data_IF_039773817725
#
_entry.id   IF_039773817725
#
_cell.length_a   1.000
_cell.length_b   1.000
_cell.length_c   1.000
_cell.angle_alpha   90.00
_cell.angle_beta   90.00
_cell.angle_gamma   90.00
#
_symmetry.space_group_name_H-M   'P 1'
#
loop_
_entity.id
_entity.type
_entity.pdbx_description
1 polymer ?
#
# COMPACT_ATOMS: atom_id res chain seq x y z
N UNK A 1 6.82 -14.78 2.83
CA UNK A 1 6.79 -13.37 2.65
C UNK A 1 7.82 -13.14 1.72
N UNK A 2 8.94 -13.54 1.66
CA UNK A 2 9.81 -13.01 0.74
C UNK A 2 9.68 -14.04 -0.79
N UNK A 3 9.29 -14.97 -0.96
CA UNK A 3 9.08 -15.24 -2.13
C UNK A 3 7.74 -15.20 -2.72
N UNK A 4 6.81 -14.32 -1.99
CA UNK A 4 5.70 -13.43 -2.50
C UNK A 4 6.10 -12.31 -3.57
N UNK A 5 7.42 -11.40 -2.41
CA UNK A 5 8.08 -10.46 -3.00
C UNK A 5 8.65 -10.78 -4.27
N UNK A 6 9.84 -12.31 -4.34
CA UNK A 6 9.80 -12.24 -5.29
C UNK A 6 9.21 -12.73 -6.53
N UNK A 7 8.58 -13.29 -6.97
CA UNK A 7 6.93 -13.90 -7.60
C UNK A 7 6.88 -12.87 -8.12
N UNK A 8 6.07 -11.67 -7.19
CA UNK A 8 5.47 -10.20 -8.06
C UNK A 8 6.67 -9.28 -8.86
N UNK A 9 8.28 -9.43 -8.05
CA UNK A 9 9.24 -8.64 -8.96
C UNK A 9 9.42 -9.78 -10.58
N UNK A 10 9.66 -10.55 -10.30
CA UNK A 10 9.53 -11.74 -11.39
C UNK A 10 8.12 -11.58 -12.51
N UNK A 11 7.67 -11.55 -12.08
CA UNK A 11 6.00 -11.23 -12.67
C UNK A 11 6.19 -9.98 -13.32
N UNK A 12 7.09 -8.39 -12.61
CA UNK A 12 6.90 -7.83 -13.43
C UNK A 12 8.23 -7.35 -14.29
N UNK A 13 9.14 -7.99 -13.86
CA UNK A 13 10.24 -8.34 -15.01
C UNK A 13 9.47 -8.62 -16.35
N UNK A 14 8.70 -10.24 -16.15
CA UNK A 14 8.41 -10.76 -17.41
C UNK A 14 7.60 -9.73 -18.04
N UNK A 15 6.62 -9.15 -17.59
CA UNK A 15 5.39 -8.19 -18.33
C UNK A 15 6.08 -7.52 -19.01
N UNK A 16 7.16 -7.17 -18.25
CA UNK A 16 7.70 -5.46 -19.30
C UNK A 16 8.92 -6.05 -20.68
N UNK A 17 8.97 -7.39 -20.51
CA UNK A 17 10.02 -7.98 -21.16
C UNK A 17 8.99 -8.48 -22.48
N UNK A 18 8.04 -8.85 -22.52
CA UNK A 18 7.11 -9.80 -23.34
C UNK A 18 5.75 -9.04 -24.20
N UNK A 19 5.56 -9.84 -25.08
CA UNK A 19 4.05 -9.06 -25.68
C UNK A 19 3.10 -10.03 -25.00
N UNK A 20 1.97 -9.55 -24.28
CA UNK A 20 0.85 -10.04 -23.55
C UNK A 20 0.18 -10.68 -24.44
N UNK A 21 -0.69 -11.87 -24.06
CA UNK A 21 -2.30 -11.84 -24.69
C UNK A 21 -1.47 -12.35 -26.12
N UNK A 22 -2.34 -12.43 -27.73
CA UNK A 22 -1.91 -12.65 -29.07
C UNK A 22 -0.66 -11.86 -29.22
N UNK A 23 -0.02 -11.47 -29.08
CA UNK A 23 1.30 -10.38 -28.99
C UNK A 23 0.67 -8.80 -28.87
N UNK A 24 -0.86 -8.62 -28.75
CA UNK A 24 -1.44 -7.03 -29.10
C UNK A 24 -0.94 -6.16 -27.57
N UNK A 25 -0.32 -6.61 -26.86
CA UNK A 25 -0.34 -5.73 -25.43
C UNK A 25 1.24 -5.47 -25.21
N UNK A 26 1.65 -4.34 -24.90
CA UNK A 26 3.43 -4.15 -24.12
C UNK A 26 2.52 -3.17 -23.31
N UNK A 27 3.84 -3.57 -22.17
CA UNK A 27 4.37 -2.92 -21.29
C UNK A 27 5.28 -2.08 -21.53
N UNK A 28 5.01 -0.81 -20.70
CA UNK A 28 6.28 0.25 -20.77
C UNK A 28 7.26 -0.21 -19.92
N UNK A 29 8.34 0.01 -20.29
CA UNK A 29 9.49 -0.81 -19.31
C UNK A 29 9.94 0.26 -18.00
N UNK A 30 9.16 1.00 -18.18
CA UNK A 30 9.91 2.46 -17.14
C UNK A 30 8.32 3.14 -16.52
N UNK A 31 7.32 2.55 -16.52
CA UNK A 31 5.87 2.86 -16.01
C UNK A 31 5.51 1.21 -15.39
N UNK A 32 6.18 1.05 -14.17
CA UNK A 32 5.86 -0.53 -14.16
C UNK A 32 5.56 0.09 -12.48
N UNK A 33 4.76 -0.50 -11.39
CA UNK A 33 4.52 -0.04 -10.63
C UNK A 33 3.95 -1.20 -9.70
N UNK A 34 4.21 -1.57 -8.40
CA UNK A 34 4.00 -2.32 -7.43
C UNK A 34 2.86 -2.24 -6.13
N UNK A 35 1.93 -2.90 -6.12
CA UNK A 35 0.80 -2.55 -5.22
C UNK A 35 0.49 -3.81 -4.69
N UNK A 36 -0.07 -3.72 -3.09
CA UNK A 36 -0.21 -4.72 -2.28
C UNK A 36 -1.09 -4.16 -1.23
N UNK A 37 -1.85 -5.18 -0.75
CA UNK A 37 -2.69 -5.17 0.33
C UNK A 37 -2.58 -5.67 1.50
N UNK A 38 -1.86 -5.47 2.47
CA UNK A 38 -2.05 -6.03 4.48
C UNK A 38 -0.88 -7.09 4.39
N UNK A 39 -0.95 -8.07 4.05
CA UNK A 39 0.71 -8.52 3.82
C UNK A 39 1.21 -8.41 2.83
N UNK A 40 0.39 -8.62 1.44
CA UNK A 40 0.84 -7.95 -0.27
C UNK A 40 1.38 -6.53 0.28
N UNK A 41 0.79 -5.57 0.76
CA UNK A 41 1.43 -4.06 1.07
C UNK A 41 2.77 -4.71 1.38
N UNK A 42 3.17 -4.99 2.45
CA UNK A 42 4.86 -5.62 3.08
C UNK A 42 5.40 -6.21 1.93
N UNK A 43 4.68 -7.13 0.99
CA UNK A 43 5.57 -7.96 -0.45
C UNK A 43 5.42 -6.77 -1.33
N UNK A 44 5.29 -5.75 -1.70
CA UNK A 44 5.15 -4.79 -2.27
C UNK A 44 6.46 -3.86 -2.38
N UNK A 45 6.83 -3.57 -0.74
CA UNK A 45 8.21 -2.54 -0.08
C UNK A 45 9.10 -4.10 -0.23
N UNK A 46 9.22 -5.38 0.06
CA UNK A 46 10.43 -5.96 0.22
C UNK A 46 10.62 -6.46 -1.89
N UNK A 47 9.52 -5.96 -2.60
CA UNK A 47 10.18 -6.76 -4.15
C UNK A 47 10.48 -4.95 -4.66
N UNK A 48 10.01 -3.92 -4.29
CA UNK A 48 10.49 -2.58 -4.52
C UNK A 48 12.45 -2.49 -4.23
N UNK A 49 12.98 -3.11 -3.12
CA UNK A 49 13.91 -3.00 -2.52
C UNK A 49 14.74 -4.14 -3.12
N UNK A 50 14.46 -5.32 -3.20
CA UNK A 50 15.02 -6.21 -3.78
C UNK A 50 15.93 -6.61 -5.35
N UNK A 51 14.64 -5.66 -6.06
CA UNK A 51 14.49 -6.01 -7.56
C UNK A 51 15.70 -5.28 -8.26
N UNK A 52 16.14 -6.38 -9.32
CA UNK A 52 17.25 -5.38 -10.34
C UNK A 52 16.39 -4.36 -11.04
N UNK A 53 14.74 -5.27 -11.66
CA UNK A 53 14.11 -4.12 -12.27
C UNK A 53 13.54 -3.30 -11.42
N UNK A 54 13.81 -1.78 -11.60
CA UNK A 54 13.09 -0.45 -10.69
C UNK A 54 11.71 -0.20 -11.05
N UNK A 55 11.02 -0.77 -10.59
CA UNK A 55 9.39 0.19 -9.92
C UNK A 55 9.57 1.25 -10.13
N UNK A 56 8.70 2.25 -10.74
CA UNK A 56 8.59 3.48 -10.66
C UNK A 56 7.67 4.43 -9.53
N UNK A 57 6.88 3.54 -9.17
CA UNK A 57 5.68 3.80 -7.80
C UNK A 57 5.40 2.80 -7.34
N UNK A 58 5.52 2.14 -6.07
CA UNK A 58 4.86 1.38 -4.94
C UNK A 58 3.65 2.01 -4.39
N UNK A 59 2.64 1.20 -3.82
CA UNK A 59 1.48 1.09 -3.08
C UNK A 59 1.39 0.47 -1.93
N UNK A 60 0.98 0.66 -0.81
CA UNK A 60 1.25 -0.25 0.30
C UNK A 60 -0.14 -0.03 0.89
N UNK A 61 -0.98 -0.99 0.85
CA UNK A 61 -2.41 -0.49 0.96
C UNK A 61 -2.69 -1.29 2.28
N UNK A 62 -3.31 -0.44 3.60
CA UNK A 62 -3.69 -1.50 4.64
C UNK A 62 -2.04 -2.47 5.66
N UNK A 63 -1.09 -1.93 5.65
CA UNK A 63 0.37 -2.93 5.39
C UNK A 63 0.22 -3.96 6.83
N UNK A 64 0.85 -5.10 6.62
CA UNK A 64 1.04 -5.62 8.22
C UNK A 64 2.28 -5.81 8.11
N UNK A 65 2.60 -6.08 9.91
CA UNK A 65 3.73 -6.74 10.08
C UNK A 65 3.91 -8.01 9.33
N UNK A 66 5.34 -7.91 9.43
CA UNK A 66 5.63 -9.27 8.34
C UNK A 66 7.12 -9.75 9.43
N UNK A 67 7.84 -10.74 9.51
CA UNK A 67 9.05 -11.28 9.53
C UNK A 67 9.99 -11.81 8.57
N UNK A 68 10.78 -11.20 7.56
CA UNK A 68 11.54 -10.09 8.62
C UNK A 68 10.40 -9.08 8.57
N UNK A 69 10.56 -7.87 9.26
CA UNK A 69 9.97 -6.52 9.35
C UNK A 69 10.40 -5.60 7.49
N UNK A 70 9.29 -5.60 7.06
CA UNK A 70 9.36 -4.65 5.81
C UNK A 70 9.81 -3.03 6.31
N UNK A 71 10.19 -2.51 7.21
CA UNK A 71 10.88 -1.12 7.47
C UNK A 71 12.39 -1.11 7.11
N UNK A 72 12.68 -2.07 7.63
CA UNK A 72 14.42 -2.89 6.95
C UNK A 72 14.91 -2.73 5.74
N UNK A 73 13.82 -2.88 5.03
CA UNK A 73 14.32 -2.54 3.17
C UNK A 73 14.12 -0.94 3.09
N UNK A 74 12.54 -0.60 3.44
CA UNK A 74 12.08 0.02 3.05
C UNK A 74 13.07 1.62 3.61
N UNK A 75 13.63 1.73 4.16
CA UNK A 75 14.87 2.64 5.14
C UNK A 75 15.82 3.27 3.84
N UNK A 76 15.98 2.21 2.67
CA UNK A 76 16.80 2.28 2.02
C UNK A 76 15.91 2.52 0.05
N UNK A 77 14.73 2.98 -0.06
CA UNK A 77 13.67 3.04 -0.71
C UNK A 77 13.97 4.59 -1.26
N UNK A 78 13.89 4.63 -2.63
CA UNK A 78 14.11 6.35 -3.33
C UNK A 78 13.17 5.93 -4.27
N UNK A 79 12.15 4.77 -4.24
CA UNK A 79 10.62 4.66 -5.33
C UNK A 79 10.19 5.88 -4.24
N UNK A 80 9.32 6.47 -5.05
CA UNK A 80 7.66 7.24 -4.47
C UNK A 80 6.98 6.00 -4.01
N UNK A 81 6.57 6.18 -2.74
CA UNK A 81 5.32 5.54 -1.84
C UNK A 81 4.45 5.95 -1.65
N UNK A 82 3.32 5.26 -1.69
CA UNK A 82 2.01 5.82 -1.11
C UNK A 82 1.47 4.85 -0.09
N UNK A 83 1.58 4.98 1.11
CA UNK A 83 1.03 4.02 2.45
C UNK A 83 -0.70 4.63 2.86
N UNK A 84 -1.26 3.74 2.45
CA UNK A 84 -3.12 3.81 2.83
C UNK A 84 -3.31 3.15 4.13
N UNK A 85 -3.33 3.60 5.16
CA UNK A 85 -4.24 3.42 6.46
C UNK A 85 -5.56 3.82 6.99
N UNK A 86 -5.93 2.53 7.83
CA UNK A 86 -7.29 3.11 7.83
C UNK A 86 -7.24 3.95 9.31
N UNK A 87 -8.43 4.52 9.98
CA UNK A 87 -8.37 5.37 11.34
C UNK A 87 -8.21 4.45 12.33
N UNK A 88 -7.68 4.49 14.01
CA UNK A 88 -7.25 3.24 14.17
C UNK A 88 -6.45 1.82 14.09
N UNK A 89 -5.71 2.09 12.94
CA UNK A 89 -5.57 1.19 12.27
C UNK A 89 -3.91 1.03 12.59
N UNK A 90 -2.72 1.92 13.16
CA UNK A 90 -1.92 2.35 13.70
C UNK A 90 -1.61 1.63 15.48
N UNK A 91 -3.11 1.63 15.96
CA UNK A 91 -3.35 1.42 17.09
C UNK A 91 -3.77 -0.44 17.15
N UNK A 92 -3.09 -1.26 16.00
CA UNK A 92 -3.46 -2.21 15.63
C UNK A 92 -2.20 -3.07 15.96
N UNK A 93 -2.12 -4.34 16.42
CA UNK A 93 -0.45 -5.06 16.28
C UNK A 93 -0.72 -5.22 15.27
N UNK A 94 -1.47 -5.58 14.33
CA UNK A 94 -0.76 -5.92 13.32
C UNK A 94 -0.75 -5.41 11.72
N UNK A 95 -0.74 -3.79 11.89
CA UNK A 95 -0.82 -2.55 11.17
C UNK A 95 0.96 -1.85 11.53
N UNK A 96 1.25 -1.92 10.33
CA UNK A 96 2.55 -0.83 10.81
C UNK A 96 2.92 -0.17 9.21
N UNK A 97 1.48 0.57 9.03
CA UNK A 97 1.76 1.91 8.26
C UNK A 97 2.08 3.11 8.43
N UNK A 98 2.31 3.29 10.03
CA UNK A 98 3.12 4.50 10.92
C UNK A 98 4.71 4.21 10.88
N UNK A 99 5.07 2.84 11.15
CA UNK A 99 6.40 2.51 11.18
C UNK A 99 6.95 2.77 10.01
N UNK A 100 6.07 2.18 8.54
CA UNK A 100 7.11 1.52 7.63
C UNK A 100 6.81 3.40 7.02
N UNK A 101 6.01 4.39 7.41
CA UNK A 101 5.83 5.89 6.67
C UNK A 101 7.18 6.74 7.32
N UNK A 102 7.80 6.32 8.78
CA UNK A 102 8.87 6.90 9.35
C UNK A 102 10.02 6.53 9.06
N UNK A 103 10.51 5.53 8.50
CA UNK A 103 11.63 4.51 7.51
C UNK A 103 11.49 5.30 6.19
N UNK A 104 11.08 5.30 5.33
CA UNK A 104 10.34 5.52 4.01
C UNK A 104 10.35 6.73 3.53
N UNK A 105 11.16 7.70 3.21
CA UNK A 105 11.02 9.41 3.36
C UNK A 105 10.73 9.42 1.94
N UNK A 106 10.43 8.80 1.05
CA UNK A 106 10.02 8.73 -0.18
C UNK A 106 8.29 8.53 -0.17
N UNK A 107 7.72 7.86 0.63
CA UNK A 107 6.62 7.49 0.74
C UNK A 107 5.49 8.85 1.38
N UNK A 108 4.56 8.69 0.67
CA UNK A 108 3.13 9.59 1.39
C UNK A 108 2.41 8.82 2.19
N UNK A 109 2.49 9.18 3.38
CA UNK A 109 0.73 8.39 3.90
C UNK A 109 -0.33 8.78 4.27
N UNK A 110 -1.12 8.06 3.91
CA UNK A 110 -2.78 8.61 3.93
C UNK A 110 -3.33 8.17 4.92
N UNK A 111 -4.53 8.69 5.88
CA UNK A 111 -5.30 7.66 6.66
C UNK A 111 -6.80 7.87 5.63
N UNK A 112 -7.29 6.62 5.61
CA UNK A 112 -8.52 7.06 4.36
C UNK A 112 -9.47 6.82 5.65
N UNK A 113 -10.47 8.13 5.71
CA UNK A 113 -11.01 8.33 6.51
C UNK A 113 -12.72 7.26 6.27
N UNK A 114 -12.53 6.56 7.66
CA UNK A 114 -13.88 5.38 7.87
C UNK A 114 -13.39 4.11 7.33
N UNK A 115 -12.54 3.99 6.82
CA UNK A 115 -11.99 2.95 6.15
C UNK A 115 -12.02 1.75 7.20
N UNK A 116 -12.24 0.53 6.50
CA UNK A 116 -11.61 -0.74 7.32
C UNK A 116 -10.43 -1.34 6.51
N UNK A 117 -9.75 -1.96 7.14
CA UNK A 117 -8.60 -2.81 6.47
C UNK A 117 -9.01 -3.93 5.51
N UNK A 118 -9.73 -4.70 6.66
CA UNK A 118 -10.01 -6.22 6.05
C UNK A 118 -11.35 -5.63 5.05
N UNK A 119 -11.50 -4.55 4.49
CA UNK A 119 -12.45 -4.05 3.61
C UNK A 119 -12.53 -4.65 2.13
N UNK A 120 -11.22 -4.98 1.65
CA UNK A 120 -10.80 -4.45 0.67
C UNK A 120 -11.22 -6.40 -0.52
N UNK A 121 -11.29 -7.04 0.12
CA UNK A 121 -11.75 -8.53 -0.16
C UNK A 121 -12.48 -8.71 -1.07
N UNK A 122 -12.40 -8.49 -2.32
CA UNK A 122 -13.88 -9.02 -3.30
C UNK A 122 -14.19 -9.86 -3.10
N UNK A 123 -15.55 -9.82 -2.81
CA UNK A 123 -16.45 -11.38 -2.59
C UNK A 123 -17.76 -11.63 -1.65
N UNK A 124 -18.54 -11.71 -2.01
CA UNK A 124 -20.13 -11.99 -1.18
C UNK A 124 -20.12 -13.08 -0.86
N UNK A 125 -18.97 -14.47 -1.42
CA UNK A 125 -18.99 -15.95 -0.82
C UNK A 125 -18.13 -16.64 -0.32
N UNK A 126 -17.26 -15.56 0.25
CA UNK A 126 -16.69 -16.10 1.71
C UNK A 126 -17.03 -16.07 3.14
N UNK A 127 -17.76 -14.88 3.35
CA UNK A 127 -17.80 -14.64 4.80
C UNK A 127 -19.18 -14.72 5.33
N UNK A 128 -20.50 -15.52 4.37
CA UNK A 128 -21.53 -16.16 4.83
C UNK A 128 -21.47 -17.46 6.17
N UNK A 129 -20.24 -18.04 6.27
CA UNK A 129 -19.83 -19.19 7.01
C UNK A 129 -18.94 -19.00 8.26
N UNK A 130 -18.26 -17.80 7.98
CA UNK A 130 -17.08 -17.44 8.98
C UNK A 130 -17.13 -16.17 9.35
N UNK A 131 -17.33 -15.35 10.67
CA UNK A 131 -17.38 -13.88 11.04
C UNK A 131 -16.25 -13.24 10.47
N UNK A 132 -15.37 -13.48 9.65
CA UNK A 132 -14.74 -12.57 9.29
C UNK A 132 -14.84 -11.30 8.26
N UNK A 133 -14.46 -10.17 8.59
CA UNK A 133 -14.88 -8.76 7.83
C UNK A 133 -14.86 -8.73 6.61
N UNK A 134 -16.53 -8.88 6.23
CA UNK A 134 -16.74 -8.31 4.45
C UNK A 134 -16.01 -7.31 3.94
N UNK A 135 -16.42 -7.04 2.34
CA UNK A 135 -16.13 -6.50 1.51
C UNK A 135 -17.14 -4.88 2.21
N UNK A 136 -16.20 -4.14 2.33
CA UNK A 136 -16.77 -2.65 2.43
C UNK A 136 -16.59 -1.68 1.04
N UNK A 137 -17.58 -1.62 0.40
CA UNK A 137 -17.77 -0.71 -0.44
C UNK A 137 -17.38 0.51 -0.79
N UNK A 138 -17.29 1.25 0.54
CA UNK A 138 -16.43 2.86 0.34
C UNK A 138 -15.56 2.71 0.50
N UNK A 139 -14.64 1.57 1.49
CA UNK A 139 -13.20 1.20 1.32
C UNK A 139 -12.58 1.31 -0.09
N UNK A 140 -13.68 0.20 -0.56
CA UNK A 140 -12.80 -0.19 -1.73
C UNK A 140 -12.98 1.37 -3.51
N UNK A 141 -14.06 1.70 -2.90
CA UNK A 141 -14.36 2.89 -3.75
C UNK A 141 -13.16 3.74 -3.61
N UNK A 142 -12.94 4.26 -2.23
CA UNK A 142 -11.62 5.39 -2.02
C UNK A 142 -10.40 4.91 -1.78
N UNK A 143 -10.27 3.90 -1.80
CA UNK A 143 -8.70 2.94 -2.19
C UNK A 143 -8.49 3.08 -4.21
N UNK A 144 -9.57 3.03 -4.30
CA UNK A 144 -9.43 2.59 -5.99
C UNK A 144 -9.30 3.85 -6.38
N UNK A 145 -9.97 4.96 -6.27
CA UNK A 145 -9.53 6.32 -6.54
C UNK A 145 -8.39 6.85 -5.96
N UNK A 146 -7.45 6.76 -4.72
CA UNK A 146 -6.94 7.29 -4.70
C UNK A 146 -5.51 6.64 -5.16
N UNK A 147 -5.47 5.71 -5.10
CA UNK A 147 -4.53 4.62 -5.79
C UNK A 147 -4.69 4.97 -7.18
N UNK A 148 -5.73 4.93 -8.09
CA UNK A 148 -5.73 5.70 -9.33
C UNK A 148 -5.16 7.18 -9.66
N UNK A 149 -5.44 7.88 -8.76
CA UNK A 149 -4.87 9.14 -8.90
C UNK A 149 -3.18 9.01 -9.10
N UNK A 150 -2.94 8.32 -7.44
CA UNK A 150 -1.77 8.35 -7.21
C UNK A 150 -0.93 7.63 -8.53
N UNK A 151 -1.01 6.96 -9.24
CA UNK A 151 -0.44 6.11 -10.45
C UNK A 151 -0.46 6.85 -11.55
N UNK A 152 -1.77 6.86 -11.64
CA UNK A 152 -2.18 8.41 -12.81
C UNK A 152 -0.91 9.49 -13.09
N UNK A 153 -0.10 10.22 -11.98
CA UNK A 153 1.06 11.13 -11.75
C UNK A 153 1.96 10.45 -11.65
N UNK A 154 2.30 9.39 -10.80
CA UNK A 154 3.70 8.44 -10.55
C UNK A 154 3.86 7.70 -11.98
N UNK A 155 3.50 7.23 -12.45
CA UNK A 155 3.39 6.31 -13.48
C UNK A 155 3.12 6.55 -14.93
N UNK A 156 1.98 7.21 -14.99
CA UNK A 156 1.44 8.38 -16.00
C UNK A 156 2.32 9.36 -16.24
N UNK A 157 2.24 10.21 -15.53
CA UNK A 157 3.31 11.68 -15.89
C UNK A 157 1.91 12.90 -15.76
N UNK A 158 0.99 11.97 -15.61
CA UNK A 158 -0.49 13.31 -15.32
C UNK A 158 -0.64 14.40 -14.35
N UNK A 159 0.10 15.26 -14.82
CA UNK A 159 -0.13 16.57 -14.04
C UNK A 159 -1.46 16.88 -13.28
N UNK A 160 -2.37 16.41 -13.87
CA UNK A 160 -3.98 16.88 -13.32
C UNK A 160 -4.25 15.87 -11.78
N UNK A 161 -3.09 15.25 -12.06
CA UNK A 161 -3.49 14.31 -10.54
C UNK A 161 -1.98 14.28 -9.53
N UNK A 162 -1.41 15.21 -9.59
CA UNK A 162 -0.37 15.84 -8.78
C UNK A 162 -0.41 15.96 -7.60
N UNK A 163 -1.65 16.16 -6.82
CA UNK A 163 -1.82 16.42 -5.41
C UNK A 163 -1.97 14.83 -4.50
N UNK A 164 -2.14 13.99 -5.60
CA UNK A 164 -2.45 12.66 -4.94
C UNK A 164 -1.01 12.02 -4.46
N UNK A 165 0.33 12.34 -4.66
CA UNK A 165 1.52 11.57 -4.62
C UNK A 165 2.03 13.41 -3.76
N UNK A 166 1.62 14.14 -3.58
CA UNK A 166 1.89 15.26 -3.03
C UNK A 166 1.30 15.21 -1.14
N UNK A 167 2.60 15.32 -0.42
CA UNK A 167 2.78 14.73 1.04
C UNK A 167 1.66 15.57 2.17
N UNK A 168 1.79 17.02 1.19
CA UNK A 168 1.36 17.93 1.84
C UNK A 168 -0.17 18.39 1.27
N UNK A 169 -0.85 17.71 0.45
CA UNK A 169 -2.19 18.20 0.00
C UNK A 169 -3.15 17.68 0.68
N UNK A 170 -4.12 18.13 1.45
CA UNK A 170 -5.15 17.63 2.26
C UNK A 170 -6.35 17.11 0.83
N UNK A 171 -6.67 15.49 0.71
CA UNK A 171 -7.31 15.19 0.03
C UNK A 171 -8.85 14.81 0.34
N UNK A 172 -9.77 14.76 -0.36
CA UNK A 172 -10.96 14.01 0.05
C UNK A 172 -11.41 12.86 0.93
N UNK A 173 -11.56 12.78 2.02
CA UNK A 173 -12.23 11.36 2.37
C UNK A 173 -10.98 10.58 2.78
N UNK A 174 -9.49 11.76 3.21
CA UNK A 174 -8.42 11.28 3.73
C UNK A 174 -8.56 12.06 5.38
N UNK A 175 -8.04 11.34 6.29
CA UNK A 175 -7.79 12.06 7.86
C UNK A 175 -6.79 13.05 7.70
N UNK A 176 -6.57 14.00 8.00
CA UNK A 176 -4.97 15.11 8.26
C UNK A 176 -4.09 14.17 9.33
N UNK A 177 -2.95 14.24 9.18
CA UNK A 177 -2.19 13.40 9.99
C UNK A 177 -1.85 14.53 10.70
N UNK A 178 -1.80 14.57 12.86
CA UNK A 178 -1.47 15.25 13.55
C UNK A 178 -0.09 14.79 13.59
N UNK A 179 0.99 16.19 13.26
CA UNK A 179 2.15 15.57 13.56
C UNK A 179 2.42 16.12 15.10
N UNK A 180 1.77 15.86 15.86
CA UNK A 180 1.91 16.43 17.57
C UNK A 180 1.44 15.05 18.26
N UNK A 181 1.04 14.09 17.43
CA UNK A 181 0.43 12.79 17.95
C UNK A 181 1.57 12.29 18.23
N UNK A 182 1.34 11.83 19.86
CA UNK A 182 2.06 11.11 20.80
C UNK A 182 2.45 9.29 19.87
N UNK A 183 3.52 8.96 19.72
CA UNK A 183 3.99 7.88 19.50
C UNK A 183 3.23 6.35 20.01
N UNK A 184 2.50 6.17 19.26
CA UNK A 184 1.17 4.55 19.39
C UNK A 184 2.26 3.74 20.21
N UNK A 185 2.32 3.43 21.68
CA UNK A 185 3.34 2.93 22.35
C UNK A 185 2.78 1.30 22.01
N UNK A 186 3.52 0.30 22.77
CA UNK A 186 3.24 -1.12 22.64
C UNK A 186 2.15 -1.49 23.55
N UNK A 187 2.15 -0.77 24.81
CA UNK A 187 0.89 -0.86 25.47
C UNK A 187 -0.48 -0.51 24.99
N UNK A 188 -0.78 0.23 23.99
CA UNK A 188 -1.66 1.15 23.59
C UNK A 188 -2.04 0.24 22.34
N UNK A 189 -1.25 -0.38 22.03
CA UNK A 189 -1.81 -2.03 20.65
C UNK A 189 -1.95 -3.34 21.49
N UNK A 190 -1.32 -3.51 22.75
CA UNK A 190 -1.93 -4.10 23.74
C UNK A 190 -3.57 -4.25 24.02
N UNK A 191 -3.60 -2.89 24.59
CA UNK A 191 -4.98 -2.98 25.40
C UNK A 191 -6.36 -2.59 23.65
N UNK A 192 -5.64 -2.30 23.01
CA UNK A 192 -6.60 -2.64 21.68
C UNK A 192 -6.94 -4.27 21.31
N UNK A 193 -5.91 -4.81 21.65
CA UNK A 193 -6.08 -6.51 21.34
C UNK A 193 -7.48 -6.81 22.18
N UNK A 194 -7.18 -6.50 23.37
CA UNK A 194 -8.40 -6.59 24.41
C UNK A 194 -10.00 -6.41 24.37
N UNK A 195 -9.96 -5.53 23.33
CA UNK A 195 -10.92 -4.68 23.39
C UNK A 195 -11.60 -5.13 21.99
#
# INVERSE_FOLDING_TARGET
>A
MLNLAFDLGVALDIVAGVRLGPGKISVHPAKLGLVGHGFGGSAAVFAAAGMPAKSAAVAAIFPTVTAPPPEQPAATLKVPGLIMSAPGDPKTLTSNALELSQVWDAATLRIVSKAKAGGLVEGRRLTKVVGLAGADRRTQRFVRALLTGYLLYTLGGDKAYREFADPDAQLPKTDALDPEAPPVTPEEKIVTLLK
#
